data_IF_386812671419
#
_entry.id   IF_386812671419
#
_cell.length_a   1.000
_cell.length_b   1.000
_cell.length_c   1.000
_cell.angle_alpha   90.00
_cell.angle_beta   90.00
_cell.angle_gamma   90.00
#
_symmetry.space_group_name_H-M   'P 1'
#
loop_
_entity.id
_entity.type
_entity.pdbx_description
1 polymer ?
#
# COMPACT_ATOMS: atom_id res chain seq x y z
N UNK A 1 -15.52 7.67 18.16
CA UNK A 1 -14.56 6.71 17.33
C UNK A 1 -13.63 7.47 17.11
N UNK A 2 -12.62 6.11 16.88
CA UNK A 2 -10.98 6.70 16.59
C UNK A 2 -11.03 6.23 15.26
N UNK A 3 -9.75 6.93 14.79
CA UNK A 3 -9.62 6.53 13.31
C UNK A 3 -8.93 5.16 13.23
N UNK A 4 -7.94 5.28 14.58
CA UNK A 4 -7.27 3.56 14.45
C UNK A 4 -8.36 2.57 14.50
N UNK A 5 -9.65 2.78 14.74
CA UNK A 5 -10.29 1.28 14.89
C UNK A 5 -11.25 0.93 13.41
N UNK A 6 -10.84 1.94 12.62
CA UNK A 6 -11.29 1.33 10.72
C UNK A 6 -10.36 0.66 10.35
N UNK A 7 -10.73 0.08 9.73
CA UNK A 7 -10.49 -0.96 8.27
C UNK A 7 -10.26 -0.44 6.95
N UNK A 8 -8.47 -0.48 6.77
CA UNK A 8 -8.35 -0.05 5.80
C UNK A 8 -8.22 -1.60 5.00
N UNK A 9 -8.92 -1.76 3.72
CA UNK A 9 -9.71 -2.71 2.92
C UNK A 9 -8.77 -2.25 1.13
N UNK A 10 -8.32 -3.50 0.23
CA UNK A 10 -8.40 -2.85 -1.09
C UNK A 10 -7.63 -1.84 -1.22
N UNK A 11 -5.95 -1.81 -0.64
CA UNK A 11 -5.26 -0.67 -1.24
C UNK A 11 -4.77 -1.20 -2.45
N UNK A 12 -4.94 -0.58 -3.54
CA UNK A 12 -3.89 -0.33 -4.37
C UNK A 12 -3.74 0.71 -4.91
N UNK A 13 -2.74 1.06 -4.64
CA UNK A 13 -1.61 1.96 -4.51
C UNK A 13 -0.30 1.83 -6.06
N UNK A 14 -0.67 2.84 -6.55
CA UNK A 14 0.75 2.82 -7.84
C UNK A 14 1.48 3.88 -7.66
N UNK A 15 2.90 4.15 -7.68
CA UNK A 15 3.51 5.18 -6.99
C UNK A 15 4.22 5.26 -8.69
N UNK A 16 3.93 6.53 -9.45
CA UNK A 16 4.16 6.76 -10.32
C UNK A 16 5.00 8.48 -10.48
N UNK A 17 5.89 8.58 -10.98
CA UNK A 17 6.86 9.78 -9.85
C UNK A 17 6.32 11.11 -8.92
N UNK A 18 6.23 9.98 -7.63
CA UNK A 18 6.33 10.89 -6.87
C UNK A 18 4.76 11.13 -6.01
N UNK A 19 4.20 10.73 -7.18
CA UNK A 19 2.54 11.10 -6.75
C UNK A 19 1.87 9.50 -6.91
N UNK A 20 1.60 9.09 -5.63
CA UNK A 20 0.90 8.06 -4.84
C UNK A 20 -0.72 8.21 -5.57
N UNK A 21 -0.82 7.58 -6.60
CA UNK A 21 -2.32 7.07 -7.36
C UNK A 21 -2.53 5.71 -6.70
N UNK A 22 -3.94 6.36 -5.95
CA UNK A 22 -4.45 4.58 -5.62
C UNK A 22 -5.89 5.10 -5.10
N UNK A 23 -6.96 3.67 -4.76
CA UNK A 23 -8.31 4.02 -4.00
C UNK A 23 -7.93 2.60 -3.12
N UNK A 24 -8.60 2.70 -2.31
CA UNK A 24 -8.74 1.93 -0.74
C UNK A 24 -10.23 1.80 0.37
N UNK A 25 -10.64 1.34 0.87
CA UNK A 25 -12.09 1.33 1.23
C UNK A 25 -11.38 1.09 2.39
N UNK A 26 -12.12 2.42 3.50
CA UNK A 26 -12.55 2.49 5.00
C UNK A 26 -13.72 1.45 5.32
N UNK A 27 -13.31 0.79 6.39
CA UNK A 27 -14.79 0.33 6.71
C UNK A 27 -14.01 0.22 8.52
N UNK A 28 -16.06 0.62 9.07
CA UNK A 28 -16.03 0.77 10.55
C UNK A 28 -16.74 -1.00 10.71
N UNK A 29 -17.14 -1.93 10.21
CA UNK A 29 -17.81 -2.68 9.54
C UNK A 29 -19.24 -2.83 9.93
N UNK A 30 -19.97 -1.47 10.17
CA UNK A 30 -20.74 -1.10 9.52
C UNK A 30 -21.53 -0.30 7.77
N UNK A 31 -20.65 0.89 7.54
CA UNK A 31 -20.14 1.44 6.84
C UNK A 31 -18.76 1.75 6.52
N UNK A 32 -19.24 1.59 4.67
CA UNK A 32 -18.11 1.43 4.23
C UNK A 32 -17.75 2.54 2.74
N UNK A 33 -16.82 3.25 2.90
CA UNK A 33 -16.87 4.30 2.00
C UNK A 33 -15.20 3.96 0.83
N UNK A 34 -15.18 3.89 -0.23
CA UNK A 34 -13.83 3.85 -1.24
C UNK A 34 -13.75 5.85 -0.89
N UNK A 35 -12.14 5.55 -1.07
CA UNK A 35 -11.62 6.98 -0.78
C UNK A 35 -10.08 6.78 -1.79
N UNK A 36 -9.75 8.24 -2.63
CA UNK A 36 -8.99 8.18 -3.56
C UNK A 36 -7.51 8.68 -2.40
N UNK A 37 -6.38 8.10 -2.54
CA UNK A 37 -4.93 8.44 -1.90
C UNK A 37 -4.77 10.02 -2.31
N UNK A 38 -5.43 10.43 -3.38
CA UNK A 38 -4.90 11.94 -3.63
C UNK A 38 -6.22 13.00 -3.33
N UNK A 39 -7.05 12.24 -3.05
CA UNK A 39 -8.31 13.03 -2.15
C UNK A 39 -7.97 13.45 -0.79
N UNK A 40 -7.00 12.73 -0.08
CA UNK A 40 -6.62 12.98 1.41
C UNK A 40 -5.18 14.21 1.48
N UNK A 41 -5.09 14.81 0.46
CA UNK A 41 -4.47 16.26 0.32
C UNK A 41 -5.64 16.94 0.72
N UNK A 42 -7.19 17.04 0.30
CA UNK A 42 -7.93 18.12 0.50
C UNK A 42 -8.20 17.60 1.74
N UNK A 43 -8.80 18.88 2.50
CA UNK A 43 -9.20 18.61 3.93
C UNK A 43 -10.49 18.41 4.11
N UNK A 44 -11.11 18.93 2.56
CA UNK A 44 -12.66 18.47 2.17
C UNK A 44 -12.86 17.10 2.37
N UNK A 45 -12.23 16.25 2.21
CA UNK A 45 -12.09 14.85 2.17
C UNK A 45 -12.24 14.58 3.56
N UNK A 46 -11.24 15.03 4.54
CA UNK A 46 -10.88 14.87 6.11
C UNK A 46 -12.31 14.85 6.87
N UNK A 47 -13.38 16.04 6.42
CA UNK A 47 -14.09 16.60 7.20
C UNK A 47 -15.43 15.37 7.11
N UNK A 48 -15.36 15.21 5.35
CA UNK A 48 -15.99 13.78 5.14
C UNK A 48 -16.63 12.92 5.68
N UNK A 49 -14.89 12.31 5.80
CA UNK A 49 -14.65 11.24 6.26
C UNK A 49 -14.81 11.07 8.08
N UNK A 50 -14.60 12.29 8.81
CA UNK A 50 -15.01 12.77 9.46
C UNK A 50 -16.72 12.27 10.20
N UNK A 51 -16.94 13.19 9.49
CA UNK A 51 -18.58 13.05 9.24
C UNK A 51 -19.13 11.69 9.29
N UNK A 52 -18.19 10.98 8.45
CA UNK A 52 -19.25 10.08 7.50
C UNK A 52 -18.61 8.87 8.86
N UNK A 53 -18.06 8.36 9.56
CA UNK A 53 -17.13 7.51 10.32
C UNK A 53 -17.72 8.35 12.09
N UNK A 54 -18.14 9.20 12.16
CA UNK A 54 -18.29 10.13 13.39
C UNK A 54 -17.28 9.65 14.23
N UNK A 55 -15.86 10.26 13.92
CA UNK A 55 -14.66 10.78 14.02
C UNK A 55 -14.32 11.72 15.36
N UNK A 56 -14.11 11.30 16.60
CA UNK A 56 -13.74 12.68 17.39
C UNK A 56 -12.90 13.03 16.77
N UNK A 57 -11.89 12.41 16.64
CA UNK A 57 -10.18 13.25 16.84
C UNK A 57 -10.18 14.42 15.74
N UNK A 58 -9.18 15.50 15.81
CA UNK A 58 -8.96 16.52 14.79
C UNK A 58 -8.58 16.02 13.35
N UNK A 59 -8.59 17.03 12.52
CA UNK A 59 -8.40 16.22 10.91
C UNK A 59 -7.18 16.45 10.43
N UNK A 60 -5.83 16.50 11.24
CA UNK A 60 -5.05 16.63 11.32
C UNK A 60 -4.88 15.16 11.79
N UNK A 61 -5.20 14.41 12.63
CA UNK A 61 -4.79 13.20 13.63
C UNK A 61 -5.50 12.08 12.70
N UNK A 62 -6.65 12.50 12.27
CA UNK A 62 -7.34 11.83 11.22
C UNK A 62 -6.98 11.70 9.99
N UNK A 63 -6.21 12.29 9.23
CA UNK A 63 -5.38 12.64 7.98
C UNK A 63 -4.17 11.55 8.27
N UNK A 64 -3.04 12.00 9.18
CA UNK A 64 -1.40 11.41 10.03
C UNK A 64 -2.19 10.10 9.72
N UNK A 65 -3.11 9.14 10.71
CA UNK A 65 -3.84 8.13 10.71
C UNK A 65 -4.22 7.36 9.69
N UNK A 66 -4.50 7.83 9.04
CA UNK A 66 -4.75 7.69 7.57
C UNK A 66 -3.57 7.30 6.91
N UNK A 67 -2.80 8.06 6.33
CA UNK A 67 -1.44 8.11 5.76
C UNK A 67 -0.86 6.79 6.28
N UNK A 68 -1.03 6.66 7.76
CA UNK A 68 0.41 5.71 8.27
C UNK A 68 -0.35 4.19 8.11
N UNK A 69 -1.73 4.19 7.94
CA UNK A 69 -2.21 2.92 7.54
C UNK A 69 -2.08 2.42 6.04
N UNK A 70 -2.10 3.74 5.26
CA UNK A 70 -1.64 3.27 3.78
C UNK A 70 -0.18 2.76 3.98
N UNK A 71 0.82 3.73 4.59
CA UNK A 71 2.23 3.38 4.33
C UNK A 71 2.76 2.01 4.92
N UNK A 72 1.54 1.33 6.50
CA UNK A 72 2.36 0.01 6.76
C UNK A 72 1.46 -0.88 5.93
N UNK A 73 0.74 -0.89 5.16
CA UNK A 73 0.19 -1.41 4.09
C UNK A 73 0.69 -1.68 2.57
N UNK A 74 0.94 -0.71 2.25
CA UNK A 74 2.08 -0.71 1.29
C UNK A 74 3.37 -1.20 1.73
N UNK A 75 3.83 -1.06 2.70
CA UNK A 75 5.35 -1.67 3.26
C UNK A 75 5.31 -3.31 3.23
N UNK A 76 3.75 -3.95 3.13
CA UNK A 76 3.20 -5.07 3.66
C UNK A 76 3.30 -5.79 2.28
N UNK A 77 2.64 -5.04 1.10
CA UNK A 77 2.31 -5.27 -0.15
C UNK A 77 3.55 -5.70 -1.22
N UNK A 78 4.64 -4.37 -0.68
CA UNK A 78 5.69 -4.21 -1.29
C UNK A 78 6.69 -6.10 -1.24
N UNK A 79 6.85 -6.07 0.34
CA UNK A 79 7.44 -7.48 0.67
C UNK A 79 7.16 -8.28 0.07
N UNK A 80 5.55 -9.19 -0.09
CA UNK A 80 4.90 -9.88 -1.02
C UNK A 80 5.32 -10.12 -2.13
N UNK A 81 5.59 -8.49 -3.48
CA UNK A 81 5.60 -8.47 -4.13
C UNK A 81 6.96 -9.44 -4.64
N UNK A 82 8.05 -8.56 -3.72
CA UNK A 82 9.75 -9.08 -3.40
C UNK A 82 9.79 -10.56 -3.34
N UNK A 83 9.26 -11.26 -2.63
CA UNK A 83 9.28 -12.85 -2.56
C UNK A 83 8.24 -13.93 -3.76
N UNK A 84 7.38 -13.16 -4.06
CA UNK A 84 7.32 -14.08 -5.41
C UNK A 84 7.92 -14.27 -6.49
N UNK A 85 8.92 -13.41 -6.96
CA UNK A 85 9.53 -13.65 -8.12
C UNK A 85 11.31 -13.93 -7.47
N UNK A 86 11.54 -14.18 -6.68
CA UNK A 86 12.71 -14.76 -6.25
C UNK A 86 12.39 -16.69 -6.28
N UNK A 87 12.96 -16.82 -7.66
CA UNK A 87 12.72 -18.20 -8.04
C UNK A 87 14.14 -18.42 -8.18
N UNK A 88 14.71 -19.12 -6.67
CA UNK A 88 16.11 -19.68 -6.42
C UNK A 88 16.45 -20.66 -7.38
N UNK A 89 15.43 -21.44 -8.04
CA UNK A 89 15.84 -22.62 -9.07
C UNK A 89 16.39 -21.70 -10.54
N UNK A 90 15.65 -20.44 -10.76
CA UNK A 90 16.16 -19.81 -12.06
C UNK A 90 17.44 -19.15 -11.55
N UNK A 91 17.83 -18.70 -10.69
CA UNK A 91 18.99 -18.12 -10.37
C UNK A 91 20.26 -18.88 -10.49
N UNK A 92 20.05 -20.53 -9.92
CA UNK A 92 21.00 -21.03 -9.60
C UNK A 92 21.33 -21.68 -11.11
N UNK A 93 19.87 -21.91 -12.23
CA UNK A 93 20.31 -22.12 -13.45
C UNK A 93 21.04 -21.37 -14.22
N UNK A 94 20.86 -19.79 -14.22
CA UNK A 94 21.81 -18.98 -14.47
C UNK A 94 23.29 -18.94 -14.32
N UNK A 95 23.34 -19.29 -13.01
CA UNK A 95 24.92 -19.58 -12.70
C UNK A 95 25.26 -20.10 -12.69
N UNK A 96 25.11 -21.38 -12.96
CA UNK A 96 25.12 -22.96 -14.10
C UNK A 96 25.64 -22.51 -15.92
N UNK A 97 24.97 -22.13 -16.10
CA UNK A 97 24.94 -21.97 -17.69
C UNK A 97 26.49 -20.69 -17.92
N UNK A 98 26.76 -19.54 -16.94
CA UNK A 98 27.32 -19.12 -17.38
C UNK A 98 28.87 -19.81 -16.98
N UNK A 99 29.16 -20.67 -15.82
CA UNK A 99 30.43 -21.50 -15.48
C UNK A 99 30.37 -22.31 -16.76
N UNK A 100 29.38 -23.27 -17.43
CA UNK A 100 29.10 -24.30 -18.36
C UNK A 100 29.85 -23.07 -19.62
N UNK A 101 29.60 -22.21 -19.69
CA UNK A 101 30.17 -21.14 -20.64
C UNK A 101 31.21 -20.73 -20.96
N UNK A 102 31.93 -20.60 -19.67
CA UNK A 102 33.20 -20.56 -19.66
C UNK A 102 34.34 -21.28 -19.43
N UNK A 103 33.96 -22.75 -19.81
CA UNK A 103 34.63 -24.13 -19.79
C UNK A 103 34.91 -24.31 -21.08
N UNK A 104 34.02 -24.10 -22.06
CA UNK A 104 34.41 -24.21 -23.84
C UNK A 104 35.17 -23.38 -24.54
N UNK A 105 36.17 -22.89 -23.74
CA UNK A 105 37.54 -22.69 -24.48
C UNK A 105 38.87 -22.29 -23.35
N UNK A 106 39.01 -23.92 -23.52
CA UNK A 106 40.24 -24.28 -23.26
C UNK A 106 40.38 -25.94 -24.42
#
# INVERSE_FOLDING_TARGET
MKTSDLLLSNLNITEDGYVYKGTFFLSNGEKTIEVDVADLQHNSKIVELKNFFNLEETDEKIRNTIIDMIIEKSSISSRISEGENYDEAKARRKRMERLASSLDFV
#
